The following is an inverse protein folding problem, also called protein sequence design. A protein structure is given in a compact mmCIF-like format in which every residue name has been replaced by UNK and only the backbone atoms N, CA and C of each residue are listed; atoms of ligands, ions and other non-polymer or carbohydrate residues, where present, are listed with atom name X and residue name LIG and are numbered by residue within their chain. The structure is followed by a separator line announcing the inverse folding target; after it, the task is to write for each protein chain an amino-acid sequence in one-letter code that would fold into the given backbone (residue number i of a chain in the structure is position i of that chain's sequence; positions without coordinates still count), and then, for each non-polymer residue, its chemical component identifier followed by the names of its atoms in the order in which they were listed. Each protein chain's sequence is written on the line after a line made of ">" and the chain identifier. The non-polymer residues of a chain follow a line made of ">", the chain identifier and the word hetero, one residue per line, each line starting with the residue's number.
data_IF_204486445708
#
_entry.id   IF_204486445708
#
_cell.length_a   1.000
_cell.length_b   1.000
_cell.length_c   1.000
_cell.angle_alpha   90.00
_cell.angle_beta   90.00
_cell.angle_gamma   90.00
#
_symmetry.space_group_name_H-M   'P 1'
#
loop_
_entity.id
_entity.type
_entity.pdbx_description
1 polymer ?
#
# COMPACT_ATOMS: atom_id res chain seq x y z
N UNK A 1 37.67 -95.20 -74.94
CA UNK A 1 36.88 -94.39 -75.52
C UNK A 1 35.59 -94.39 -75.62
N UNK A 2 35.05 -93.16 -75.28
CA UNK A 2 33.14 -92.89 -75.31
C UNK A 2 33.10 -92.98 -73.90
N UNK A 3 31.84 -92.23 -72.84
CA UNK A 3 32.03 -90.75 -73.28
C UNK A 3 31.23 -90.85 -71.64
N UNK A 4 31.67 -90.28 -70.85
CA UNK A 4 30.97 -89.91 -69.92
C UNK A 4 29.85 -88.76 -69.99
N UNK A 5 28.41 -88.93 -69.63
CA UNK A 5 27.34 -88.37 -70.19
C UNK A 5 27.43 -87.32 -69.08
N UNK A 6 28.27 -85.96 -69.30
CA UNK A 6 28.02 -85.20 -68.48
C UNK A 6 26.51 -84.31 -68.28
N UNK A 7 25.95 -84.52 -67.60
CA UNK A 7 24.36 -84.53 -66.75
C UNK A 7 24.39 -82.74 -66.73
N UNK A 8 24.44 -82.20 -68.13
CA UNK A 8 23.80 -80.71 -68.30
C UNK A 8 22.72 -80.95 -67.76
N UNK A 9 22.63 -80.78 -66.35
CA UNK A 9 22.09 -79.94 -65.43
C UNK A 9 21.55 -78.23 -65.87
N UNK A 10 21.00 -78.06 -66.64
CA UNK A 10 20.60 -76.68 -66.97
C UNK A 10 20.83 -75.59 -65.84
N UNK A 11 21.40 -74.81 -65.58
CA UNK A 11 21.84 -74.30 -64.39
C UNK A 11 20.87 -72.71 -65.10
N UNK A 12 19.47 -73.56 -64.61
CA UNK A 12 18.46 -72.23 -65.10
C UNK A 12 19.34 -70.87 -64.09
N UNK A 13 19.55 -70.27 -64.40
CA UNK A 13 19.43 -68.57 -64.17
C UNK A 13 19.19 -68.15 -63.11
N UNK A 14 20.09 -68.39 -61.99
CA UNK A 14 18.77 -68.07 -60.36
C UNK A 14 19.38 -65.99 -60.27
N UNK A 15 19.82 -66.04 -61.83
CA UNK A 15 20.08 -64.23 -61.49
C UNK A 15 19.11 -63.76 -61.62
N UNK A 16 17.88 -63.96 -62.29
CA UNK A 16 16.85 -62.94 -62.23
C UNK A 16 16.12 -63.13 -60.58
N UNK A 17 15.91 -64.45 -60.36
CA UNK A 17 14.75 -64.80 -58.14
C UNK A 17 15.96 -63.89 -58.13
N UNK A 18 17.78 -63.71 -58.04
CA UNK A 18 18.25 -63.26 -57.11
C UNK A 18 18.38 -61.37 -57.10
N UNK A 19 18.03 -60.85 -58.10
CA UNK A 19 17.87 -60.01 -58.32
C UNK A 19 16.50 -59.66 -58.28
N UNK A 20 15.39 -60.28 -58.35
CA UNK A 20 13.89 -60.21 -57.74
C UNK A 20 13.90 -59.59 -56.50
N UNK A 21 14.54 -60.63 -55.57
CA UNK A 21 14.31 -60.81 -54.14
C UNK A 21 15.27 -59.15 -53.74
N UNK A 22 16.20 -59.12 -54.03
CA UNK A 22 17.11 -58.44 -53.81
C UNK A 22 16.17 -56.83 -54.03
N UNK A 23 15.83 -56.70 -55.28
CA UNK A 23 14.98 -55.06 -55.47
C UNK A 23 13.49 -55.23 -54.74
N UNK A 24 13.28 -56.38 -54.43
CA UNK A 24 11.64 -56.63 -53.62
C UNK A 24 12.09 -55.88 -52.46
N UNK A 25 13.35 -56.62 -51.62
CA UNK A 25 13.91 -56.40 -50.49
C UNK A 25 14.76 -54.71 -50.25
N UNK A 26 14.58 -53.96 -51.09
CA UNK A 26 15.20 -52.57 -51.20
C UNK A 26 14.37 -52.18 -51.31
N UNK A 27 12.66 -52.32 -52.02
CA UNK A 27 12.01 -51.73 -52.03
C UNK A 27 11.12 -51.56 -50.71
N UNK A 28 11.05 -52.82 -49.92
CA UNK A 28 10.24 -52.92 -48.49
C UNK A 28 11.31 -51.88 -47.68
N UNK A 29 12.78 -52.09 -47.16
CA UNK A 29 13.19 -51.09 -46.76
C UNK A 29 12.69 -49.76 -47.03
N UNK A 30 12.91 -49.42 -48.16
CA UNK A 30 12.33 -47.57 -48.76
C UNK A 30 10.71 -47.73 -48.37
N UNK A 31 10.11 -48.30 -48.28
CA UNK A 31 8.82 -48.31 -48.09
C UNK A 31 8.88 -47.71 -46.33
N UNK A 32 9.56 -48.83 -45.69
CA UNK A 32 9.42 -48.97 -43.97
C UNK A 32 10.23 -47.48 -43.67
N UNK A 33 10.99 -46.89 -44.70
CA UNK A 33 11.92 -45.71 -43.77
C UNK A 33 10.86 -44.17 -44.45
N UNK A 34 10.21 -44.47 -45.33
CA UNK A 34 9.18 -43.45 -45.87
C UNK A 34 7.92 -43.29 -44.95
N UNK A 35 7.35 -44.94 -44.05
CA UNK A 35 6.47 -44.51 -43.15
C UNK A 35 7.09 -43.55 -41.86
N UNK A 36 8.12 -44.30 -41.24
CA UNK A 36 9.06 -43.73 -40.24
C UNK A 36 9.07 -42.28 -40.34
N UNK A 37 9.54 -41.55 -41.84
CA UNK A 37 9.77 -40.08 -42.15
C UNK A 37 8.33 -39.35 -42.07
N UNK A 38 7.08 -39.97 -42.14
CA UNK A 38 6.42 -39.77 -42.48
C UNK A 38 5.88 -39.05 -41.03
N UNK A 39 5.54 -40.48 -40.14
CA UNK A 39 5.60 -40.45 -38.74
C UNK A 39 6.08 -39.33 -37.82
N UNK A 40 7.22 -39.39 -38.13
CA UNK A 40 8.26 -37.94 -37.28
C UNK A 40 7.86 -36.69 -38.12
N UNK A 41 7.47 -36.68 -39.15
CA UNK A 41 7.01 -35.40 -39.70
C UNK A 41 5.46 -34.75 -39.37
N UNK A 42 4.39 -35.70 -38.66
CA UNK A 42 3.39 -35.49 -38.38
C UNK A 42 3.20 -35.22 -36.88
N UNK A 43 4.49 -36.19 -36.05
CA UNK A 43 5.25 -35.39 -34.42
C UNK A 43 5.50 -34.19 -34.29
N UNK A 44 6.16 -34.23 -35.84
CA UNK A 44 7.09 -32.53 -35.28
C UNK A 44 6.12 -31.76 -35.46
N UNK A 45 4.83 -31.62 -36.71
CA UNK A 45 3.63 -31.01 -36.81
C UNK A 45 3.45 -30.67 -35.70
N UNK A 46 2.93 -32.29 -35.14
CA UNK A 46 2.27 -31.86 -33.90
C UNK A 46 3.24 -31.49 -32.23
N UNK A 47 3.67 -31.24 -32.05
CA UNK A 47 5.13 -31.04 -31.32
C UNK A 47 5.07 -28.99 -31.69
N UNK A 48 5.36 -28.94 -33.26
CA UNK A 48 5.36 -27.02 -33.25
C UNK A 48 3.99 -26.33 -32.47
N UNK A 49 2.32 -27.30 -33.23
CA UNK A 49 1.25 -26.70 -32.85
C UNK A 49 0.72 -26.57 -30.97
N UNK A 50 1.71 -27.55 -30.63
CA UNK A 50 1.59 -27.61 -29.38
C UNK A 50 2.53 -26.38 -28.24
N UNK A 51 3.77 -26.31 -28.61
CA UNK A 51 4.57 -25.53 -28.81
C UNK A 51 4.11 -23.87 -28.95
N UNK A 52 3.73 -23.94 -29.88
CA UNK A 52 2.49 -22.59 -30.64
C UNK A 52 1.37 -22.21 -29.24
N UNK A 53 0.57 -23.48 -28.76
CA UNK A 53 -0.57 -22.87 -28.12
C UNK A 53 0.52 -22.87 -26.84
N UNK A 54 1.56 -23.83 -26.14
CA UNK A 54 1.62 -23.15 -24.92
C UNK A 54 2.55 -21.56 -25.02
N UNK A 55 3.15 -21.45 -26.02
CA UNK A 55 3.05 -20.08 -26.41
C UNK A 55 2.27 -18.81 -25.98
N UNK A 56 1.20 -19.30 -26.84
CA UNK A 56 0.02 -18.70 -26.51
C UNK A 56 -0.70 -18.39 -24.97
N UNK A 57 -0.59 -19.59 -24.23
CA UNK A 57 -1.05 -19.50 -22.97
C UNK A 57 0.01 -18.85 -21.91
N UNK A 58 0.75 -18.67 -22.22
CA UNK A 58 2.19 -17.75 -21.51
C UNK A 58 1.79 -16.55 -21.55
N UNK A 59 1.83 -16.03 -23.39
CA UNK A 59 1.68 -14.58 -23.36
C UNK A 59 0.24 -14.18 -22.84
N UNK A 60 -1.06 -14.80 -22.65
CA UNK A 60 -2.05 -15.02 -22.03
C UNK A 60 -2.17 -14.72 -20.54
N UNK A 61 -1.46 -15.40 -20.13
CA UNK A 61 -0.96 -15.68 -18.61
C UNK A 61 -0.27 -14.32 -17.90
N UNK A 62 1.06 -13.84 -18.86
CA UNK A 62 2.06 -12.74 -18.64
C UNK A 62 0.70 -11.32 -18.93
N UNK A 63 -0.05 -11.18 -19.89
CA UNK A 63 -1.26 -10.23 -19.89
C UNK A 63 -2.19 -10.27 -19.03
N UNK A 64 -2.05 -11.47 -18.04
CA UNK A 64 -3.36 -11.32 -16.69
C UNK A 64 -2.52 -10.57 -15.48
N UNK A 65 -0.83 -11.53 -15.72
CA UNK A 65 -0.41 -10.86 -14.37
C UNK A 65 0.28 -9.42 -14.77
N UNK A 66 0.23 -9.11 -15.67
CA UNK A 66 0.57 -7.42 -16.47
C UNK A 66 -0.54 -6.79 -15.17
N UNK A 67 -0.22 -6.69 -13.76
CA UNK A 67 -0.67 -5.70 -12.75
C UNK A 67 -0.76 -4.62 -12.90
N UNK A 68 -1.18 -4.21 -14.35
CA UNK A 68 -1.13 -2.87 -14.92
C UNK A 68 -3.07 -2.21 -14.51
N UNK A 69 -3.54 -2.58 -14.30
CA UNK A 69 -5.16 -2.63 -13.22
C UNK A 69 -4.94 -2.68 -12.07
N UNK A 70 -3.86 -3.27 -11.47
CA UNK A 70 -4.02 -3.03 -9.87
C UNK A 70 -2.88 -2.08 -9.56
N UNK A 71 -1.89 -1.40 -10.61
CA UNK A 71 -1.25 -0.72 -10.32
C UNK A 71 -1.85 0.74 -10.46
N UNK A 72 -2.51 0.67 -11.48
CA UNK A 72 -3.67 2.18 -12.09
C UNK A 72 -4.73 2.16 -10.40
N UNK A 73 -5.41 1.13 -10.02
CA UNK A 73 -6.13 1.23 -8.69
C UNK A 73 -5.65 1.88 -7.83
N UNK A 74 -4.37 1.24 -7.56
CA UNK A 74 -3.38 1.88 -6.05
C UNK A 74 -2.70 3.38 -6.31
N UNK A 75 -2.30 3.96 -7.69
CA UNK A 75 -2.37 4.88 -8.02
C UNK A 75 -3.56 5.52 -7.50
N UNK A 76 -5.04 5.35 -8.26
CA UNK A 76 -5.87 6.02 -8.02
C UNK A 76 -6.02 6.10 -6.63
N UNK A 77 -5.82 5.14 -5.73
CA UNK A 77 -5.92 5.15 -4.45
C UNK A 77 -5.53 6.49 -3.62
N UNK A 78 -4.21 6.22 -4.02
CA UNK A 78 -3.25 7.37 -3.51
C UNK A 78 -3.38 8.47 -3.91
N UNK A 79 -4.20 8.73 -4.83
CA UNK A 79 -4.52 10.29 -5.41
C UNK A 79 -5.56 10.97 -4.45
N UNK A 80 -6.35 10.06 -4.18
CA UNK A 80 -8.16 10.50 -3.20
C UNK A 80 -7.22 10.18 -1.57
N UNK A 81 -6.28 9.87 -1.41
CA UNK A 81 -5.94 9.96 -0.06
C UNK A 81 -4.55 10.93 0.27
N UNK A 82 -4.25 11.39 -0.82
CA UNK A 82 -3.23 12.86 -0.91
C UNK A 82 -4.36 13.68 -1.26
N UNK A 83 -5.07 13.87 -1.85
CA UNK A 83 -6.72 15.02 -1.80
C UNK A 83 -7.13 15.03 -0.20
N UNK A 84 -7.71 13.78 0.29
CA UNK A 84 -8.02 14.28 1.76
C UNK A 84 -7.01 14.46 2.92
N UNK A 85 -5.88 14.28 3.01
CA UNK A 85 -4.94 15.13 3.25
C UNK A 85 -5.26 16.62 3.42
N UNK A 86 -5.13 16.74 2.23
CA UNK A 86 -4.40 18.01 1.77
C UNK A 86 -6.22 19.05 2.29
N UNK A 87 -7.31 18.27 2.02
CA UNK A 87 -8.03 18.91 2.42
C UNK A 87 -8.46 18.82 4.18
N UNK A 88 -8.35 18.06 4.53
CA UNK A 88 -8.29 18.09 5.84
C UNK A 88 -6.69 18.99 6.82
N UNK A 89 -5.64 19.18 5.95
CA UNK A 89 -4.63 19.90 6.74
C UNK A 89 -5.60 21.27 6.17
N UNK A 90 -5.91 21.71 5.31
CA UNK A 90 -6.44 23.41 4.72
C UNK A 90 -8.04 23.01 5.79
N UNK A 91 -8.95 22.58 6.08
CA UNK A 91 -9.65 22.77 7.27
C UNK A 91 -9.17 22.57 8.56
N UNK A 92 -7.97 22.22 9.27
CA UNK A 92 -7.39 22.46 10.17
C UNK A 92 -6.55 23.95 10.69
N UNK A 93 -5.83 23.96 9.13
CA UNK A 93 -5.39 25.35 8.79
C UNK A 93 -6.48 26.46 8.88
N UNK A 94 -7.59 26.38 8.67
CA UNK A 94 -8.80 27.35 8.72
C UNK A 94 -9.56 27.83 9.69
N UNK A 95 -9.34 26.38 10.59
CA UNK A 95 -9.87 26.24 11.89
C UNK A 95 -9.14 27.54 12.89
N UNK A 96 -7.66 26.64 12.94
CA UNK A 96 -6.64 27.27 13.52
C UNK A 96 -7.19 28.96 13.53
N UNK A 97 -7.34 29.52 11.97
CA UNK A 97 -7.11 30.75 11.80
C UNK A 97 -8.33 31.57 12.78
N UNK A 98 -9.18 30.77 12.42
CA UNK A 98 -10.87 31.21 12.87
C UNK A 98 -10.62 31.62 13.93
N UNK A 99 -9.76 30.44 15.22
CA UNK A 99 -9.55 30.40 16.56
C UNK A 99 -9.03 31.35 17.10
N UNK A 100 -7.51 31.96 16.25
CA UNK A 100 -6.98 32.96 16.79
C UNK A 100 -7.73 33.97 16.43
N UNK A 101 -8.72 34.31 15.51
CA UNK A 101 -9.32 35.43 15.16
C UNK A 101 -10.23 35.88 16.21
N UNK A 102 -11.17 34.57 16.73
CA UNK A 102 -11.98 34.69 18.05
C UNK A 102 -11.07 35.04 19.46
N UNK A 103 -10.14 34.69 19.74
CA UNK A 103 -9.26 34.73 20.20
C UNK A 103 -9.41 36.56 20.48
N UNK A 104 -8.39 37.20 19.13
CA UNK A 104 -8.09 38.10 19.54
C UNK A 104 -9.35 38.91 19.42
N UNK A 105 -10.37 38.69 18.70
CA UNK A 105 -11.52 39.64 19.14
C UNK A 105 -12.14 39.96 20.44
N UNK A 106 -11.99 38.38 21.44
CA UNK A 106 -12.12 38.32 22.56
C UNK A 106 -11.08 39.52 23.46
N UNK A 107 -10.30 39.56 22.84
CA UNK A 107 -9.42 40.28 23.55
C UNK A 107 -9.58 41.70 23.60
N UNK A 108 -9.96 41.81 22.28
CA UNK A 108 -10.41 43.74 21.37
C UNK A 108 -11.65 44.10 21.77
N UNK A 109 -12.70 43.13 22.11
CA UNK A 109 -14.11 43.67 23.23
C UNK A 109 -14.42 44.99 24.12
N UNK A 110 -14.51 46.05 23.57
CA UNK A 110 -14.17 47.40 24.35
C UNK A 110 -15.25 47.22 25.51
N UNK A 111 -14.36 47.48 26.80
CA UNK A 111 -14.51 46.94 28.09
C UNK A 111 -15.88 48.28 27.94
N UNK A 112 -16.77 48.52 28.12
CA UNK A 112 -17.84 49.05 28.36
C UNK A 112 -18.37 48.74 29.90
N UNK A 113 -17.55 48.63 30.78
CA UNK A 113 -17.67 48.59 32.05
C UNK A 113 -16.66 49.24 33.19
N UNK A 114 -17.30 49.96 33.59
CA UNK A 114 -16.43 50.84 34.55
C UNK A 114 -15.44 50.47 35.20
N UNK A 115 -14.36 50.28 35.97
CA UNK A 115 -13.16 50.21 36.59
C UNK A 115 -12.86 49.39 37.07
N UNK A 116 -11.82 48.79 36.85
CA UNK A 116 -10.64 48.15 37.34
C UNK A 116 -9.18 47.97 36.99
N UNK A 117 -8.34 48.05 37.00
CA UNK A 117 -6.89 47.90 36.45
C UNK A 117 -6.90 46.56 37.14
N UNK A 118 -6.80 45.32 36.52
CA UNK A 118 -6.11 44.10 36.89
C UNK A 118 -4.94 44.09 37.24
N UNK A 119 -4.27 44.35 38.13
CA UNK A 119 -2.94 44.37 38.91
C UNK A 119 -2.86 43.09 38.93
N UNK A 120 -2.50 41.99 37.65
CA UNK A 120 -1.68 41.15 37.77
C UNK A 120 -0.58 40.65 38.46
N UNK A 121 -0.57 40.79 40.30
CA UNK A 121 0.28 40.21 40.87
C UNK A 121 0.97 38.77 40.33
N UNK A 122 2.53 38.58 40.16
CA UNK A 122 2.95 37.40 39.31
C UNK A 122 2.52 36.10 39.36
N UNK A 123 3.32 35.15 38.95
CA UNK A 123 3.10 33.46 38.77
C UNK A 123 3.01 33.24 40.55
N UNK A 124 2.20 33.29 40.87
CA UNK A 124 1.84 32.73 42.69
C UNK A 124 1.40 33.81 43.71
N UNK A 125 0.85 34.93 43.01
CA UNK A 125 0.53 35.89 44.21
C UNK A 125 -0.89 36.94 43.86
N UNK A 126 -1.52 37.30 44.38
CA UNK A 126 -3.01 38.29 43.86
C UNK A 126 -3.24 39.20 44.87
N UNK A 127 -3.21 40.61 44.25
CA UNK A 127 -3.17 41.46 45.36
C UNK A 127 -5.29 41.71 45.12
N UNK A 128 -5.63 41.88 46.68
CA UNK A 128 -7.49 41.84 46.85
C UNK A 128 -7.46 42.99 46.49
N UNK A 129 -8.70 42.93 46.02
CA UNK A 129 -9.23 44.23 45.53
C UNK A 129 -10.80 44.39 45.88
N UNK A 130 -11.37 45.69 46.11
CA UNK A 130 -12.60 45.96 46.55
C UNK A 130 -13.71 44.96 46.16
N UNK A 131 -14.37 44.49 47.17
CA UNK A 131 -15.17 43.92 47.27
C UNK A 131 -14.94 42.08 46.65
N UNK A 132 -13.63 41.48 46.87
CA UNK A 132 -13.36 40.19 46.53
C UNK A 132 -13.43 39.96 48.18
N UNK A 133 -13.81 38.37 48.07
CA UNK A 133 -13.48 37.27 49.06
C UNK A 133 -12.77 36.38 48.78
N UNK A 134 -11.92 35.59 49.89
CA UNK A 134 -11.41 34.76 50.32
C UNK A 134 -11.50 33.38 48.83
N UNK A 135 -12.86 33.18 49.55
CA UNK A 135 -13.73 31.95 47.89
C UNK A 135 -13.69 32.70 46.36
N UNK A 136 -13.98 33.59 46.37
CA UNK A 136 -13.94 34.66 45.34
C UNK A 136 -12.51 34.24 44.69
N UNK A 137 -11.53 35.00 45.04
CA UNK A 137 -10.03 34.69 44.52
C UNK A 137 -9.45 33.45 44.58
N UNK A 138 -9.85 32.70 45.62
CA UNK A 138 -9.43 30.96 45.35
C UNK A 138 -10.22 30.22 43.86
N UNK A 139 -11.38 30.83 43.51
CA UNK A 139 -11.79 30.04 42.61
C UNK A 139 -11.27 30.58 41.18
N UNK A 140 -10.63 32.21 41.76
CA UNK A 140 -9.88 32.94 40.38
C UNK A 140 -8.54 32.62 40.35
N UNK A 141 -8.14 32.28 41.38
CA UNK A 141 -6.42 31.06 41.62
C UNK A 141 -6.30 29.73 40.98
N UNK A 142 -7.88 29.30 40.83
CA UNK A 142 -7.69 27.65 40.80
C UNK A 142 -7.41 26.90 41.66
N UNK A 143 -7.24 27.41 42.91
CA UNK A 143 -6.88 26.63 44.67
C UNK A 143 -8.17 26.04 44.94
N UNK A 144 -8.31 25.93 45.94
CA UNK A 144 -9.40 25.23 46.99
C UNK A 144 -9.14 26.18 48.29
N UNK A 145 -9.97 26.58 48.91
CA UNK A 145 -10.16 27.98 49.95
C UNK A 145 -9.83 27.13 50.98
N UNK A 146 -9.48 26.39 51.05
CA UNK A 146 -8.22 25.76 52.28
C UNK A 146 -6.93 25.96 51.56
N UNK A 147 -6.41 25.42 51.10
CA UNK A 147 -5.37 25.82 50.69
C UNK A 147 -5.02 27.47 49.87
N UNK A 148 -5.72 27.94 49.68
CA UNK A 148 -5.43 29.52 50.15
C UNK A 148 -4.94 30.05 51.38
N UNK A 149 -6.18 29.08 52.55
CA UNK A 149 -5.73 29.80 54.14
C UNK A 149 -4.83 29.33 54.65
N UNK A 150 -4.59 28.16 53.67
CA UNK A 150 -2.76 27.20 54.46
C UNK A 150 -1.79 28.08 53.75
N UNK A 151 -1.89 28.49 52.47
CA UNK A 151 -0.84 29.11 52.35
C UNK A 151 -0.55 30.55 52.71
N UNK A 152 -1.76 30.98 53.40
CA UNK A 152 -2.04 32.73 53.83
C UNK A 152 -2.23 32.66 55.66
N UNK A 153 -1.60 31.67 56.39
CA UNK A 153 -2.49 31.65 57.99
C UNK A 153 -2.78 33.04 58.24
N UNK A 154 -2.22 33.94 58.48
CA UNK A 154 -1.89 35.63 59.13
C UNK A 154 -3.21 36.48 58.35
N UNK A 155 -3.97 35.71 57.20
CA UNK A 155 -5.02 36.51 56.59
C UNK A 155 -6.56 36.20 57.14
N UNK A 156 -7.00 36.66 57.55
CA UNK A 156 -8.52 36.63 58.16
C UNK A 156 -9.48 37.39 56.75
N UNK A 157 -10.01 36.00 56.77
CA UNK A 157 -11.28 36.17 55.67
C UNK A 157 -12.38 37.67 55.32
N UNK A 158 -12.59 37.67 56.92
CA UNK A 158 -13.51 39.11 57.70
C UNK A 158 -12.74 40.43 57.52
N UNK A 159 -11.17 40.11 57.65
CA UNK A 159 -10.28 41.71 57.61
C UNK A 159 -9.90 41.83 56.71
N UNK A 160 -9.59 41.49 55.52
CA UNK A 160 -9.03 41.76 54.53
C UNK A 160 -8.63 43.12 53.79
N UNK A 161 -7.40 43.59 53.62
CA UNK A 161 -7.63 45.12 53.10
C UNK A 161 -7.61 45.05 51.92
N UNK A 162 -7.90 46.23 51.04
CA UNK A 162 -7.47 46.49 49.35
C UNK A 162 -6.46 46.92 49.35
N UNK A 163 -5.79 45.85 48.05
CA UNK A 163 -4.13 46.30 48.14
C UNK A 163 -3.74 44.98 48.82
N UNK A 164 -4.14 44.25 49.48
CA UNK A 164 -3.39 43.08 50.30
C UNK A 164 -2.84 42.21 49.38
N UNK A 165 -1.82 41.54 49.45
CA UNK A 165 -0.91 40.17 48.44
C UNK A 165 -1.22 39.30 49.28
N UNK A 166 -1.95 38.37 48.26
CA UNK A 166 -1.80 36.68 49.09
C UNK A 166 -1.24 35.78 47.80
N UNK A 167 -0.60 34.87 48.90
CA UNK A 167 -0.09 33.91 47.95
C UNK A 167 -1.04 33.10 47.28
N UNK A 168 -1.20 32.21 46.27
CA UNK A 168 -2.17 31.56 45.13
C UNK A 168 -1.44 30.13 44.86
N UNK A 169 -0.33 30.25 45.04
CA UNK A 169 0.84 28.91 44.52
C UNK A 169 1.88 28.44 44.70
#
# INVERSE_FOLDING_TARGET
>A
MENDSISSSSSESKLPLIVGIVGFALGAAGLVLALKAKGLAEAATTAATKATDAAGEVSAALAQKANATDLTAITAELSNLRQGIDANNKTFSDNILALQTAVKAKATAPAGGSGAKTAVAGPGSYAVQKGDTLSGIAKKAGISLKALQDLNPDVNPNRMQIGQVLKTK
#
